data_IF_867979047377
#
_entry.id   IF_867979047377
#
_cell.length_a   1.000
_cell.length_b   1.000
_cell.length_c   1.000
_cell.angle_alpha   90.00
_cell.angle_beta   90.00
_cell.angle_gamma   90.00
#
_symmetry.space_group_name_H-M   'P 1'
#
loop_
_entity.id
_entity.type
_entity.pdbx_description
1 polymer ?
#
# COMPACT_ATOMS: atom_id res chain seq x y z
N UNK A 1 -20.62 -7.10 22.91
CA UNK A 1 -20.25 -5.89 22.15
C UNK A 1 -20.98 -6.22 21.01
N UNK A 2 -21.06 -5.60 19.32
CA UNK A 2 -21.20 -6.35 18.31
C UNK A 2 -19.41 -6.93 17.76
N UNK A 3 -19.64 -7.82 17.38
CA UNK A 3 -18.25 -8.93 17.15
C UNK A 3 -18.10 -8.47 15.50
N UNK A 4 -16.39 -8.35 15.34
CA UNK A 4 -16.27 -7.48 14.32
C UNK A 4 -14.92 -8.49 13.96
N UNK A 5 -14.90 -9.57 12.64
CA UNK A 5 -13.40 -9.96 12.06
C UNK A 5 -12.49 -8.98 11.60
N UNK A 6 -11.59 -8.55 12.08
CA UNK A 6 -10.30 -7.77 11.60
C UNK A 6 -9.24 -8.58 10.76
N UNK A 7 -9.30 -8.75 9.81
CA UNK A 7 -7.84 -9.52 8.94
C UNK A 7 -6.56 -8.12 8.88
N UNK A 8 -5.63 -8.70 9.46
CA UNK A 8 -4.46 -7.55 8.99
C UNK A 8 -3.38 -8.27 8.03
N UNK A 9 -2.88 -7.83 6.81
CA UNK A 9 -2.25 -8.25 5.89
C UNK A 9 -0.60 -7.21 6.24
N UNK A 10 0.36 -7.39 7.07
CA UNK A 10 1.29 -6.91 7.33
C UNK A 10 2.60 -7.60 6.45
N UNK A 11 2.98 -7.07 4.99
CA UNK A 11 3.90 -7.48 4.62
C UNK A 11 3.70 -8.60 4.16
N UNK A 12 2.88 -9.40 3.63
CA UNK A 12 2.65 -10.42 3.18
C UNK A 12 2.39 -11.67 4.94
N UNK A 13 2.54 -11.13 6.15
CA UNK A 13 1.74 -11.85 6.85
C UNK A 13 0.61 -11.18 7.56
N UNK A 14 -0.42 -12.18 7.19
CA UNK A 14 -1.86 -12.16 7.79
C UNK A 14 -2.02 -12.93 8.75
N UNK A 15 -2.84 -11.62 9.71
CA UNK A 15 -3.23 -12.02 11.12
C UNK A 15 -4.92 -11.95 11.50
N UNK A 16 -5.65 -12.71 11.57
CA UNK A 16 -7.12 -12.55 11.68
C UNK A 16 -7.12 -13.21 13.07
N UNK A 17 -8.22 -11.99 13.40
CA UNK A 17 -8.99 -11.73 15.20
C UNK A 17 -10.34 -11.51 14.95
N UNK A 18 -10.68 -11.89 16.13
CA UNK A 18 -12.14 -11.69 16.44
C UNK A 18 -12.22 -10.50 17.38
N UNK A 19 -12.62 -8.96 17.26
CA UNK A 19 -12.80 -8.63 18.33
C UNK A 19 -13.99 -7.74 18.60
N UNK A 20 -14.31 -6.85 20.03
CA UNK A 20 -15.61 -6.52 20.22
C UNK A 20 -15.10 -5.31 20.28
N UNK A 21 -16.27 -4.82 19.17
CA UNK A 21 -16.27 -3.26 19.28
C UNK A 21 -17.70 -2.33 19.84
N UNK A 22 -17.47 -1.34 20.41
CA UNK A 22 -18.81 -0.93 20.86
C UNK A 22 -19.96 0.03 19.18
N UNK A 23 -18.94 -0.10 18.67
CA UNK A 23 -19.63 0.65 17.21
C UNK A 23 -19.17 0.19 16.25
N UNK A 24 -19.37 0.28 14.78
CA UNK A 24 -18.46 0.21 13.54
C UNK A 24 -17.16 0.69 13.24
N UNK A 25 -17.79 2.48 14.11
CA UNK A 25 -16.58 3.98 13.78
C UNK A 25 -15.41 2.76 14.82
N UNK A 26 -15.50 2.58 16.09
CA UNK A 26 -14.41 2.26 16.59
C UNK A 26 -14.05 1.04 16.14
N UNK A 27 -14.42 -0.13 15.56
CA UNK A 27 -13.54 -0.87 14.77
C UNK A 27 -12.95 -0.28 13.62
N UNK A 28 -13.33 0.35 12.69
CA UNK A 28 -12.01 1.23 11.89
C UNK A 28 -11.55 2.15 12.21
N UNK A 29 -11.64 2.73 12.96
CA UNK A 29 -10.26 3.49 13.66
C UNK A 29 -9.36 2.82 14.67
N UNK A 30 -10.09 1.64 14.88
CA UNK A 30 -8.94 0.41 15.81
C UNK A 30 -7.92 -0.53 14.32
N UNK A 31 -8.43 -0.39 13.44
CA UNK A 31 -8.40 -0.85 12.35
C UNK A 31 -6.78 0.18 12.16
N UNK A 32 -7.86 1.39 11.83
CA UNK A 32 -6.43 2.59 11.27
C UNK A 32 -5.60 3.15 12.15
N UNK A 33 -5.47 2.97 13.31
CA UNK A 33 -4.56 2.91 14.56
C UNK A 33 -3.29 1.40 14.25
N UNK A 34 -4.02 0.30 14.37
CA UNK A 34 -3.08 -0.76 13.59
C UNK A 34 -2.18 -0.95 12.45
N UNK A 35 -2.60 -0.26 11.66
CA UNK A 35 -1.93 -0.33 10.28
C UNK A 35 -0.81 0.66 11.00
N UNK A 36 -1.00 2.08 11.22
CA UNK A 36 -0.08 3.23 11.82
C UNK A 36 0.91 2.91 12.74
N UNK A 37 0.58 1.95 13.10
CA UNK A 37 1.52 0.76 14.82
C UNK A 37 2.39 0.02 13.77
N UNK A 38 1.98 -0.86 13.32
CA UNK A 38 2.34 -1.42 12.02
C UNK A 38 3.64 -1.09 11.29
N UNK A 39 3.24 -0.07 10.71
CA UNK A 39 4.33 0.65 9.81
C UNK A 39 5.11 1.07 10.82
N UNK A 40 5.06 1.65 11.52
CA UNK A 40 6.05 2.25 12.89
C UNK A 40 6.75 1.16 13.29
N UNK A 41 6.35 -0.17 13.14
CA UNK A 41 7.31 -1.56 14.05
C UNK A 41 7.92 -1.90 12.86
N UNK A 42 7.27 -2.02 11.68
CA UNK A 42 8.35 -2.57 10.34
C UNK A 42 9.11 -2.26 10.01
N UNK A 43 9.23 -0.42 10.01
CA UNK A 43 9.89 0.33 9.35
C UNK A 43 10.83 0.87 10.61
N UNK A 44 12.29 0.88 10.04
CA UNK A 44 12.71 1.12 8.67
C UNK A 44 13.43 0.01 8.21
N UNK A 45 12.76 -1.20 8.41
CA UNK A 45 13.76 -2.43 7.49
C UNK A 45 13.56 -2.65 6.26
N UNK A 46 13.15 -1.20 5.57
CA UNK A 46 13.14 -2.00 3.97
C UNK A 46 12.60 -0.20 3.16
N UNK A 47 13.44 0.34 1.76
CA UNK A 47 12.65 1.21 1.28
C UNK A 47 11.25 0.96 0.64
N UNK A 48 10.24 -0.15 0.91
CA UNK A 48 8.96 -0.37 1.02
C UNK A 48 8.67 -1.50 1.73
N UNK A 49 7.51 -0.87 2.40
CA UNK A 49 6.34 -2.10 2.88
C UNK A 49 5.08 -1.59 2.63
N UNK A 50 4.50 -2.74 2.67
CA UNK A 50 2.53 -3.02 1.97
C UNK A 50 2.13 -3.22 3.25
N UNK A 51 0.97 -2.77 4.06
CA UNK A 51 0.18 -3.03 4.83
C UNK A 51 -1.35 -3.15 4.65
N UNK A 52 -2.13 -3.70 4.94
CA UNK A 52 -3.73 -3.63 4.71
C UNK A 52 -4.34 -4.06 5.68
N UNK A 53 -5.49 -3.40 6.64
CA UNK A 53 -6.43 -3.92 7.27
C UNK A 53 -8.00 -4.52 6.30
N UNK A 54 -8.94 -5.10 6.85
CA UNK A 54 -9.65 -5.47 6.56
C UNK A 54 -10.85 -5.71 7.67
N UNK A 55 -12.09 -4.99 7.78
CA UNK A 55 -13.29 -5.43 9.01
C UNK A 55 -14.28 -6.03 8.17
N UNK A 56 -14.72 -6.71 9.02
CA UNK A 56 -15.93 -7.93 8.75
C UNK A 56 -17.05 -7.61 9.65
N UNK A 57 -18.26 -7.64 9.30
CA UNK A 57 -19.52 -7.87 10.47
C UNK A 57 -19.55 -9.18 10.81
N UNK A 58 -20.61 -9.33 11.90
CA UNK A 58 -20.79 -11.02 12.12
C UNK A 58 -21.58 -12.03 10.84
N UNK A 59 -21.83 -11.00 9.90
CA UNK A 59 -22.07 -12.27 8.83
C UNK A 59 -21.41 -12.13 7.53
N UNK A 60 -20.08 -11.72 7.65
CA UNK A 60 -18.78 -11.83 7.11
C UNK A 60 -19.21 -10.64 5.62
N UNK A 61 -19.94 -9.51 5.89
CA UNK A 61 -19.63 -8.34 5.08
C UNK A 61 -18.66 -7.39 5.50
N UNK A 62 -17.72 -7.56 4.54
CA UNK A 62 -16.64 -6.35 4.45
C UNK A 62 -17.38 -5.29 4.79
N UNK A 63 -17.31 -4.80 5.56
CA UNK A 63 -17.53 -3.22 5.94
C UNK A 63 -16.81 -2.18 6.16
N UNK A 64 -15.11 -2.24 6.11
CA UNK A 64 -14.39 -1.44 5.89
C UNK A 64 -12.52 -1.88 5.32
N UNK A 65 -12.24 -1.50 4.65
CA UNK A 65 -10.51 -1.97 4.05
C UNK A 65 -10.13 -0.55 3.88
N UNK A 66 -8.42 -0.58 4.44
CA UNK A 66 -7.85 0.15 4.28
C UNK A 66 -6.31 -0.51 4.15
N UNK A 67 -5.39 0.16 3.10
CA UNK A 67 -4.29 0.02 2.92
C UNK A 67 -3.28 1.14 2.93
N UNK A 68 -2.01 0.70 3.33
CA UNK A 68 -0.70 1.64 3.57
C UNK A 68 0.29 1.34 2.67
N UNK A 69 0.88 2.05 1.66
CA UNK A 69 1.95 1.68 0.20
C UNK A 69 3.07 3.10 1.50
N UNK A 70 4.24 2.11 1.77
CA UNK A 70 5.30 2.88 2.10
C UNK A 70 6.45 2.52 0.78
N UNK A 71 7.06 3.92 0.32
CA UNK A 71 8.18 3.85 -0.47
C UNK A 71 9.01 5.00 -0.31
N UNK A 72 10.26 4.23 0.13
CA UNK A 72 11.30 5.20 0.20
C UNK A 72 12.41 4.95 -0.41
N UNK A 73 12.93 6.28 -1.14
CA UNK A 73 14.38 6.31 -1.88
C UNK A 73 15.37 7.27 -1.47
N UNK A 74 16.38 6.48 -1.72
CA UNK A 74 17.82 7.24 -1.28
C UNK A 74 17.99 7.93 -2.41
N UNK A 75 19.43 8.95 -2.10
CA UNK A 75 19.22 9.75 -3.25
C UNK A 75 20.13 9.06 -4.63
N UNK A 76 20.51 8.37 -4.79
CA UNK A 76 21.30 6.91 -5.59
C UNK A 76 19.69 6.53 -6.51
N UNK A 77 18.82 5.97 -6.09
CA UNK A 77 17.31 5.92 -6.60
C UNK A 77 16.85 6.76 -6.98
N UNK A 78 16.94 8.15 -6.38
CA UNK A 78 16.35 9.48 -7.17
C UNK A 78 17.46 9.47 -8.43
N UNK A 79 18.62 9.95 -8.37
CA UNK A 79 19.48 10.17 -9.31
C UNK A 79 19.36 9.12 -10.65
N UNK A 80 19.28 7.71 -10.30
CA UNK A 80 18.66 6.86 -11.91
C UNK A 80 17.40 7.00 -11.97
N UNK A 81 16.76 7.04 -11.02
CA UNK A 81 14.99 7.45 -11.56
C UNK A 81 15.11 8.49 -12.48
N UNK A 82 15.19 9.67 -11.68
CA UNK A 82 15.87 10.66 -13.41
C UNK A 82 16.47 10.68 -14.80
N UNK A 83 17.45 9.80 -14.30
CA UNK A 83 18.75 9.57 -15.46
C UNK A 83 17.69 9.09 -16.41
N UNK A 84 17.36 7.97 -15.79
CA UNK A 84 16.20 6.43 -17.00
C UNK A 84 14.71 7.73 -17.41
N UNK A 85 14.15 8.55 -16.77
CA UNK A 85 12.90 8.80 -17.21
C UNK A 85 13.72 9.78 -18.24
N UNK A 86 14.57 10.74 -18.22
CA UNK A 86 15.16 11.72 -19.25
C UNK A 86 15.43 10.89 -20.69
N UNK A 87 16.21 9.24 -19.99
CA UNK A 87 16.73 8.65 -21.37
C UNK A 87 15.49 8.12 -22.33
N UNK A 88 14.39 7.88 -21.43
CA UNK A 88 12.86 7.48 -21.85
C UNK A 88 12.41 8.01 -22.06
N UNK A 89 12.37 9.50 -22.52
CA UNK A 89 12.09 10.66 -22.98
C UNK A 89 12.50 11.05 -24.03
N UNK A 90 13.90 10.78 -24.42
CA UNK A 90 14.79 10.95 -25.68
C UNK A 90 14.09 9.60 -26.32
N UNK A 91 14.69 8.97 -26.15
CA UNK A 91 13.77 7.34 -26.54
C UNK A 91 12.74 7.28 -27.84
N UNK A 92 11.80 8.18 -26.73
CA UNK A 92 10.14 8.52 -27.21
C UNK A 92 10.90 9.80 -28.56
N UNK A 93 10.97 10.70 -28.15
CA UNK A 93 11.43 11.93 -28.98
C UNK A 93 11.66 11.41 -30.17
N UNK A 94 12.77 10.37 -30.25
CA UNK A 94 13.64 10.03 -31.32
C UNK A 94 12.91 9.35 -32.16
N UNK A 95 11.80 8.49 -31.35
CA UNK A 95 10.85 7.58 -32.27
C UNK A 95 9.64 8.11 -32.84
N UNK A 96 9.48 9.24 -32.07
CA UNK A 96 8.10 10.16 -32.87
C UNK A 96 8.96 10.88 -34.27
N UNK A 97 10.26 11.30 -34.08
CA UNK A 97 10.97 12.03 -34.93
C UNK A 97 11.41 10.95 -36.48
N UNK A 98 11.17 10.03 -36.03
CA UNK A 98 12.08 8.74 -37.41
C UNK A 98 10.37 8.84 -37.83
N UNK A 99 10.00 9.51 -39.48
CA UNK A 99 8.74 9.41 -40.49
C UNK A 99 8.88 7.38 -40.39
N UNK A 100 7.52 7.33 -40.18
CA UNK A 100 7.34 5.98 -40.78
C UNK A 100 7.41 5.68 -42.41
N UNK A 101 8.24 5.57 -42.43
CA UNK A 101 8.97 5.11 -44.30
C UNK A 101 9.18 3.71 -43.95
N UNK A 102 8.41 2.85 -44.78
CA UNK A 102 8.30 1.80 -45.05
C UNK A 102 7.01 1.01 -45.19
N UNK A 103 5.88 1.01 -46.13
CA UNK A 103 6.05 0.97 -47.39
C UNK A 103 5.07 0.76 -48.12
#
# INVERSE_FOLDING_TARGET
>A
MPHFKVTSDIDGNIDENIVEFPTVGAAKDDAQIGLADAARDTLPNGSHATFSALVEDASGNEIYRASLDFKAKDAGDIFEEDRQADEAADAVALALRKPTQQD
#
